data_IF_289314749844
#
_entry.id   IF_289314749844
#
_cell.length_a   1.000
_cell.length_b   1.000
_cell.length_c   1.000
_cell.angle_alpha   90.00
_cell.angle_beta   90.00
_cell.angle_gamma   90.00
#
_symmetry.space_group_name_H-M   'P 1'
#
loop_
_entity.id
_entity.type
_entity.pdbx_description
1 polymer ?
#
# COMPACT_ATOMS: atom_id res chain seq x y z
N UNK A 1 -15.26 -12.76 -1.53
CA UNK A 1 -14.82 -13.69 0.14
C UNK A 1 -14.18 -12.51 0.98
N UNK A 2 -14.81 -11.97 2.36
CA UNK A 2 -14.22 -11.30 3.09
C UNK A 2 -13.10 -11.75 3.85
N UNK A 3 -12.05 -10.85 4.18
CA UNK A 3 -10.99 -11.62 5.20
C UNK A 3 -11.91 -11.10 6.70
N UNK A 4 -11.45 -12.13 7.42
CA UNK A 4 -12.30 -12.02 9.29
C UNK A 4 -11.38 -11.00 9.98
N UNK A 5 -12.06 -10.51 10.73
CA UNK A 5 -11.52 -9.82 11.76
C UNK A 5 -11.74 -10.85 13.29
N UNK A 6 -10.79 -11.08 13.80
CA UNK A 6 -11.01 -11.96 15.00
C UNK A 6 -10.40 -11.05 16.17
N UNK A 7 -10.76 -10.82 17.35
CA UNK A 7 -10.86 -9.91 18.22
C UNK A 7 -10.07 -8.72 17.60
N UNK A 8 -10.65 -7.67 16.89
CA UNK A 8 -10.43 -6.34 16.66
C UNK A 8 -9.21 -6.38 15.84
N UNK A 9 -8.68 -7.86 15.28
CA UNK A 9 -7.71 -8.14 14.42
C UNK A 9 -7.95 -8.42 13.01
N UNK A 10 -7.56 -7.77 11.79
CA UNK A 10 -7.88 -8.37 10.78
C UNK A 10 -6.89 -9.50 10.81
N UNK A 11 -7.42 -10.60 9.83
CA UNK A 11 -6.33 -11.46 9.63
C UNK A 11 -5.73 -11.93 8.40
N UNK A 12 -4.20 -10.69 8.99
CA UNK A 12 -3.38 -9.97 8.31
C UNK A 12 -2.83 -11.50 7.57
N UNK A 13 -2.53 -13.36 8.02
CA UNK A 13 -2.16 -14.24 7.17
C UNK A 13 -3.02 -14.60 6.07
N UNK A 14 -4.78 -14.23 6.09
CA UNK A 14 -5.37 -14.72 5.20
C UNK A 14 -4.84 -13.19 4.23
N UNK A 15 -4.81 -12.10 4.46
CA UNK A 15 -4.65 -10.87 3.79
C UNK A 15 -3.61 -11.27 2.99
N UNK A 16 -2.47 -11.55 3.28
CA UNK A 16 -1.14 -11.68 2.33
C UNK A 16 -1.50 -12.87 1.87
N UNK A 17 -1.38 -14.01 2.36
CA UNK A 17 -1.64 -15.59 1.07
C UNK A 17 -3.03 -15.02 -0.27
N UNK A 18 -3.91 -14.16 0.05
CA UNK A 18 -4.86 -13.64 -1.05
C UNK A 18 -3.90 -12.62 -1.68
N UNK A 19 -3.32 -11.67 -1.54
CA UNK A 19 -2.05 -10.80 -2.41
C UNK A 19 -1.46 -11.30 -3.06
N UNK A 20 -0.72 -12.42 -2.15
CA UNK A 20 0.49 -13.08 -2.70
C UNK A 20 -0.14 -13.85 -4.20
N UNK A 21 -1.55 -14.93 -4.07
CA UNK A 21 -1.89 -15.76 -4.98
C UNK A 21 -2.79 -14.86 -5.97
N UNK A 22 -2.78 -12.87 -5.78
CA UNK A 22 -3.46 -12.52 -7.23
C UNK A 22 -2.19 -11.98 -7.72
N UNK A 23 -0.95 -11.66 -6.79
CA UNK A 23 0.35 -11.32 -7.73
C UNK A 23 1.11 -11.89 -8.25
N UNK A 24 0.95 -13.68 -8.06
CA UNK A 24 1.24 -14.56 -9.05
C UNK A 24 0.34 -14.97 -10.34
N UNK A 25 -0.68 -15.06 -9.83
CA UNK A 25 -1.74 -14.89 -10.83
C UNK A 25 -1.82 -13.96 -12.02
N UNK A 26 -1.88 -13.13 -11.83
CA UNK A 26 -1.78 -12.34 -12.28
C UNK A 26 -1.14 -10.73 -12.81
N UNK A 27 0.00 -10.99 -12.05
CA UNK A 27 1.04 -10.08 -12.22
C UNK A 27 2.06 -10.98 -12.70
N UNK A 28 2.51 -11.78 -12.22
CA UNK A 28 3.86 -12.47 -12.45
C UNK A 28 4.21 -13.85 -13.68
N UNK A 29 2.64 -13.85 -13.74
CA UNK A 29 2.41 -15.08 -15.16
C UNK A 29 1.66 -14.85 -15.99
N UNK A 30 1.18 -13.67 -15.89
CA UNK A 30 -0.11 -13.84 -17.11
C UNK A 30 -0.23 -12.15 -17.58
N UNK A 31 0.08 -11.05 -17.09
CA UNK A 31 0.31 -10.17 -16.99
C UNK A 31 -1.27 -9.03 -17.53
N UNK A 32 -1.74 -9.98 -16.55
CA UNK A 32 -4.09 -9.63 -16.47
C UNK A 32 -4.20 -8.90 -15.63
N UNK A 33 -3.56 -7.23 -15.89
CA UNK A 33 -3.11 -6.52 -15.08
C UNK A 33 -4.57 -5.70 -14.67
N UNK A 34 -5.92 -5.98 -15.24
CA UNK A 34 -7.29 -5.46 -15.30
C UNK A 34 -7.61 -6.97 -14.31
N UNK A 35 -7.49 -7.48 -14.05
CA UNK A 35 -7.67 -8.80 -13.54
C UNK A 35 -7.44 -8.75 -11.83
N UNK A 36 -6.07 -8.40 -12.07
CA UNK A 36 -5.07 -8.34 -10.58
C UNK A 36 -5.82 -6.72 -10.07
N UNK A 37 -5.83 -5.18 -10.97
CA UNK A 37 -6.69 -4.70 -10.09
C UNK A 37 -8.28 -4.82 -9.66
N UNK A 38 -9.10 -5.68 -10.64
CA UNK A 38 -10.44 -6.14 -9.78
C UNK A 38 -10.38 -6.75 -8.64
N UNK A 39 -9.24 -7.49 -8.68
CA UNK A 39 -8.84 -8.66 -7.47
C UNK A 39 -8.42 -8.27 -6.34
N UNK A 40 -7.55 -7.28 -6.50
CA UNK A 40 -6.79 -6.52 -4.87
C UNK A 40 -7.52 -5.39 -4.82
N UNK A 41 -8.71 -4.48 -5.24
CA UNK A 41 -9.64 -3.53 -5.16
C UNK A 41 -10.45 -3.76 -3.53
N UNK A 42 -10.93 -5.13 -3.55
CA UNK A 42 -12.12 -5.64 -2.37
C UNK A 42 -11.01 -5.51 -1.16
N UNK A 43 -9.74 -6.02 -1.65
CA UNK A 43 -8.59 -6.21 -0.06
C UNK A 43 -8.14 -4.87 0.12
N UNK A 44 -8.08 -3.78 -0.34
CA UNK A 44 -7.56 -2.46 -0.15
C UNK A 44 -8.90 -2.35 0.41
N UNK A 45 -9.64 -2.30 -0.22
CA UNK A 45 -10.93 -1.41 0.44
C UNK A 45 -11.12 -1.77 1.78
N UNK A 46 -11.06 -3.41 2.37
CA UNK A 46 -11.24 -3.95 3.47
C UNK A 46 -10.29 -3.34 4.96
N UNK A 47 -8.62 -2.98 4.24
CA UNK A 47 -7.51 -2.98 4.67
C UNK A 47 -8.07 -1.41 5.51
N UNK A 48 -7.96 -0.34 4.28
CA UNK A 48 -8.49 1.26 4.26
C UNK A 48 -9.23 1.08 5.34
N UNK A 49 -10.73 0.45 4.78
CA UNK A 49 -11.92 0.43 6.06
C UNK A 49 -11.74 0.02 7.11
N UNK A 50 -11.27 -1.42 7.67
CA UNK A 50 -10.64 -1.99 9.05
C UNK A 50 -9.86 -0.77 9.43
N UNK A 51 -8.49 -0.28 9.21
CA UNK A 51 -8.34 0.63 9.90
C UNK A 51 -8.49 2.00 10.14
N UNK A 52 -9.40 2.77 9.27
CA UNK A 52 -10.50 3.79 9.63
C UNK A 52 -11.37 3.72 11.17
N UNK A 53 -11.94 2.54 10.33
CA UNK A 53 -12.94 1.60 11.71
C UNK A 53 -12.04 1.75 12.93
N UNK A 54 -10.84 1.05 12.87
CA UNK A 54 -9.90 0.88 14.41
C UNK A 54 -9.75 2.04 15.25
N UNK A 55 -9.55 3.10 14.22
CA UNK A 55 -8.94 4.36 14.54
C UNK A 55 -10.33 5.00 15.14
N UNK A 56 -11.45 5.31 14.56
CA UNK A 56 -12.41 5.76 14.77
C UNK A 56 -13.06 5.44 16.29
N UNK A 57 -13.37 3.93 16.80
CA UNK A 57 -13.35 3.44 17.63
C UNK A 57 -12.46 4.13 18.97
N UNK A 58 -11.19 4.66 18.29
CA UNK A 58 -10.57 4.92 19.78
C UNK A 58 -9.71 6.51 19.37
N UNK A 59 -10.90 7.55 18.85
CA UNK A 59 -10.62 8.86 18.79
C UNK A 59 -9.61 9.42 17.70
N UNK A 60 -9.54 8.11 16.99
CA UNK A 60 -8.38 8.98 16.23
C UNK A 60 -6.96 8.31 16.72
N UNK A 61 -6.51 7.63 17.82
CA UNK A 61 -5.44 7.06 18.56
C UNK A 61 -4.50 6.16 17.55
N UNK A 62 -3.17 6.35 17.12
CA UNK A 62 -2.87 4.99 16.71
C UNK A 62 -2.60 3.64 17.68
N UNK A 63 -2.32 2.84 16.93
CA UNK A 63 -2.38 1.25 17.84
C UNK A 63 -0.65 1.76 17.95
N UNK A 64 -0.51 0.98 19.03
CA UNK A 64 0.65 1.18 20.27
C UNK A 64 1.37 -0.08 19.00
N UNK A 65 2.61 0.11 18.52
CA UNK A 65 3.48 -1.02 17.65
C UNK A 65 4.01 -2.10 18.57
N UNK A 66 3.40 -2.83 17.51
CA UNK A 66 3.80 -4.38 17.90
C UNK A 66 3.79 -5.35 16.98
N UNK A 67 4.06 -6.47 16.84
CA UNK A 67 3.88 -7.18 16.01
C UNK A 67 2.96 -7.06 14.99
N UNK A 68 2.25 -7.37 15.34
CA UNK A 68 0.72 -7.34 14.29
C UNK A 68 0.52 -5.59 14.03
N UNK A 69 0.71 -4.96 14.34
CA UNK A 69 0.46 -3.81 13.71
C UNK A 69 1.86 -3.45 12.69
N UNK A 70 3.02 -3.79 12.99
CA UNK A 70 4.07 -4.37 11.67
C UNK A 70 3.85 -4.97 10.89
N UNK A 71 3.23 -6.09 10.66
CA UNK A 71 2.62 -6.69 9.86
C UNK A 71 1.69 -6.25 9.23
N UNK A 72 0.39 -5.27 9.65
CA UNK A 72 -0.35 -5.27 8.86
C UNK A 72 0.06 -3.84 7.71
N UNK A 73 0.94 -3.05 8.99
CA UNK A 73 1.69 -2.01 7.83
C UNK A 73 2.22 -2.30 6.63
N UNK A 74 3.12 -3.43 6.86
CA UNK A 74 3.89 -3.75 5.96
C UNK A 74 3.14 -4.33 4.45
N UNK A 75 1.90 -5.13 4.90
CA UNK A 75 0.93 -5.47 3.85
C UNK A 75 0.29 -4.58 3.60
N UNK A 76 -0.04 -3.63 3.88
CA UNK A 76 -0.75 -2.54 3.61
C UNK A 76 -0.24 -2.13 2.83
N UNK A 77 0.82 -1.39 2.75
CA UNK A 77 1.82 -0.35 1.71
C UNK A 77 1.80 -1.75 0.34
N UNK A 78 2.54 -2.94 0.67
CA UNK A 78 2.71 -3.82 -0.73
C UNK A 78 1.55 -3.88 -1.67
N UNK A 79 0.19 -4.05 -0.73
CA UNK A 79 -1.01 -4.01 -1.29
C UNK A 79 -1.44 -2.90 -2.07
N UNK A 80 -0.88 -1.80 -1.38
CA UNK A 80 -0.73 0.21 -2.01
C UNK A 80 -0.01 -0.17 -3.44
N UNK A 81 0.93 -0.62 -3.24
CA UNK A 81 1.84 -0.74 -4.65
C UNK A 81 0.92 -1.88 -5.70
N UNK A 82 0.87 -3.22 -5.10
CA UNK A 82 0.47 -3.91 -6.16
C UNK A 82 -0.68 -3.24 -6.93
N UNK A 83 -1.77 -2.50 -6.43
CA UNK A 83 -3.09 -2.06 -6.70
C UNK A 83 -2.59 -0.73 -7.53
N UNK A 84 -1.43 0.29 -7.25
CA UNK A 84 -1.30 0.98 -8.48
C UNK A 84 -0.54 0.40 -9.54
N UNK A 85 0.37 -0.30 -9.37
CA UNK A 85 0.88 -1.38 -10.44
C UNK A 85 -0.26 -1.58 -11.77
N UNK A 86 -1.18 -2.70 -10.69
CA UNK A 86 -2.65 -3.07 -11.73
C UNK A 86 -3.17 -2.00 -12.29
N UNK A 87 -3.48 -0.75 -11.58
CA UNK A 87 -4.07 0.19 -12.04
C UNK A 87 -3.40 1.16 -13.20
N UNK A 88 -1.86 1.14 -12.93
CA UNK A 88 -1.34 1.88 -13.64
C UNK A 88 -1.47 0.78 -15.13
N UNK A 89 -0.61 -0.41 -15.54
CA UNK A 89 -0.39 -0.96 -16.52
C UNK A 89 -2.07 -1.47 -16.82
N UNK A 90 -2.98 -1.43 -16.33
CA UNK A 90 -4.15 -2.11 -16.68
C UNK A 90 -4.96 -0.44 -17.78
N UNK A 91 -4.78 1.01 -17.38
CA UNK A 91 -4.65 2.03 -18.08
C UNK A 91 -3.90 1.92 -19.70
N UNK A 92 -4.74 2.22 -20.33
CA UNK A 92 -4.42 2.52 -21.72
C UNK A 92 -3.69 3.95 -22.15
N UNK A 93 -2.91 4.19 -22.45
CA UNK A 93 -1.78 5.29 -22.90
C UNK A 93 -2.84 6.75 -23.25
N UNK A 94 -4.33 6.39 -23.35
CA UNK A 94 -4.77 7.17 -23.29
C UNK A 94 -5.98 7.85 -22.37
N UNK A 95 -5.75 7.28 -21.31
CA UNK A 95 -6.27 7.10 -19.99
C UNK A 95 -5.21 8.10 -19.32
N UNK A 96 -5.40 9.37 -19.05
CA UNK A 96 -4.19 10.11 -17.94
C UNK A 96 -4.08 9.04 -16.61
N UNK A 97 -2.45 8.72 -16.16
CA UNK A 97 -2.65 7.98 -15.05
C UNK A 97 -3.39 8.57 -13.71
N UNK A 98 -4.51 7.82 -13.17
CA UNK A 98 -5.20 8.39 -12.52
C UNK A 98 -4.54 8.88 -11.00
N UNK A 99 -4.63 9.77 -10.86
CA UNK A 99 -3.76 10.65 -9.52
C UNK A 99 -4.38 9.80 -8.39
N UNK A 100 -5.02 8.49 -8.02
CA UNK A 100 -4.77 7.72 -7.48
C UNK A 100 -3.69 6.78 -7.73
N UNK A 101 -3.02 6.38 -8.58
CA UNK A 101 -1.70 5.78 -8.52
C UNK A 101 -0.96 6.35 -7.72
N UNK A 102 -0.19 7.83 -8.03
CA UNK A 102 0.62 8.78 -7.78
C UNK A 102 0.00 8.72 -6.30
N UNK A 103 -0.77 8.75 -5.79
CA UNK A 103 -1.27 8.84 -4.38
C UNK A 103 -1.25 7.36 -3.74
N UNK A 104 -1.27 6.39 -4.36
CA UNK A 104 -1.07 4.75 -4.03
C UNK A 104 0.38 4.77 -3.84
N UNK A 105 1.35 4.76 -4.83
CA UNK A 105 2.59 4.95 -4.61
C UNK A 105 3.27 5.57 -3.61
N UNK A 106 3.03 6.85 -3.73
CA UNK A 106 3.54 7.49 -2.28
C UNK A 106 3.21 7.16 -0.67
N UNK A 107 1.75 6.48 -1.10
CA UNK A 107 1.64 5.88 0.22
C UNK A 107 2.37 5.01 1.00
N UNK A 108 2.68 4.01 -0.36
CA UNK A 108 3.02 2.47 -0.34
C UNK A 108 4.81 2.74 0.51
N UNK A 109 5.54 4.26 -0.36
CA UNK A 109 6.22 4.43 0.01
C UNK A 109 6.72 4.89 1.52
N UNK A 110 5.72 5.80 1.72
CA UNK A 110 5.38 6.44 3.14
C UNK A 110 5.18 5.39 4.29
N UNK A 111 4.75 4.38 4.07
CA UNK A 111 4.24 3.52 4.44
C UNK A 111 4.69 1.95 5.09
N UNK A 112 6.03 1.71 4.57
CA UNK A 112 6.55 0.91 3.98
C UNK A 112 7.73 0.73 5.43
N UNK A 113 7.34 -0.36 6.17
CA UNK A 113 8.37 -0.07 7.23
C UNK A 113 9.86 -0.85 7.50
N UNK A 114 10.51 -0.69 8.09
CA UNK A 114 12.12 -1.51 8.23
C UNK A 114 12.67 -1.92 6.91
N UNK A 115 12.84 -0.33 6.44
CA UNK A 115 13.26 -0.23 4.30
C UNK A 115 14.64 -0.55 4.86
N UNK A 116 15.39 -1.08 5.80
CA UNK A 116 16.32 -1.45 5.47
C UNK A 116 17.11 -3.22 5.88
N UNK A 117 15.44 -3.63 5.60
CA UNK A 117 15.49 -5.19 5.27
C UNK A 117 16.01 -5.29 3.50
N UNK A 118 16.52 -6.36 3.30
CA UNK A 118 16.78 -6.51 1.49
C UNK A 118 15.17 -6.61 1.01
N UNK A 119 14.30 -7.23 1.18
CA UNK A 119 12.98 -7.37 1.10
C UNK A 119 12.40 -5.71 0.61
N UNK A 120 12.21 -5.16 1.42
CA UNK A 120 11.68 -4.08 2.04
C UNK A 120 12.36 -2.70 0.88
N UNK A 121 14.20 -3.20 1.12
CA UNK A 121 14.89 -2.38 0.06
C UNK A 121 14.53 -2.31 -1.29
N UNK A 122 13.89 -3.32 -1.66
CA UNK A 122 13.84 -3.77 -3.01
C UNK A 122 12.48 -3.02 -3.27
N UNK A 123 11.42 -3.51 -2.36
CA UNK A 123 10.32 -2.93 -2.86
C UNK A 123 10.02 -1.38 -2.99
N UNK A 124 11.02 -0.85 -2.15
CA UNK A 124 10.79 0.39 -1.88
C UNK A 124 12.06 1.17 -3.32
N UNK A 125 12.49 0.04 -3.90
CA UNK A 125 13.38 1.15 -5.13
C UNK A 125 12.23 0.54 -6.43
N UNK A 126 11.39 -0.44 -6.41
CA UNK A 126 10.42 -0.70 -7.40
C UNK A 126 9.38 0.18 -7.39
N UNK A 127 8.96 0.70 -6.14
CA UNK A 127 8.25 1.93 -5.52
C UNK A 127 8.41 3.31 -6.61
N UNK A 128 9.39 3.64 -6.20
CA UNK A 128 10.22 4.98 -6.70
C UNK A 128 10.42 4.94 -8.34
N UNK A 129 10.97 3.06 -8.51
CA UNK A 129 10.84 3.38 -10.17
C UNK A 129 9.42 3.81 -10.82
N UNK A 130 8.27 2.97 -10.22
CA UNK A 130 7.02 2.53 -11.05
C UNK A 130 6.24 4.49 -10.38
N UNK A 131 6.74 5.32 -9.69
CA UNK A 131 6.50 6.39 -9.22
C UNK A 131 6.84 7.40 -10.51
N UNK A 132 8.26 7.24 -10.35
CA UNK A 132 9.16 7.79 -11.65
C UNK A 132 8.22 8.07 -13.15
N UNK A 133 7.84 6.51 -13.38
CA UNK A 133 6.98 6.54 -14.67
C UNK A 133 5.24 7.24 -14.59
N UNK A 134 5.08 7.11 -13.17
CA UNK A 134 3.68 7.65 -13.26
C UNK A 134 4.46 9.73 -13.34
N UNK A 135 4.72 9.80 -12.53
CA UNK A 135 4.59 11.35 -12.44
C UNK A 135 5.63 11.80 -13.62
N UNK A 136 6.61 11.35 -14.06
CA UNK A 136 7.59 12.13 -15.08
C UNK A 136 8.59 13.20 -14.56
N UNK A 137 8.63 13.30 -13.34
CA UNK A 137 9.17 14.86 -12.39
C UNK A 137 10.33 14.22 -11.90
N UNK A 138 11.37 14.11 -12.11
CA UNK A 138 12.37 13.86 -11.07
C UNK A 138 12.50 14.53 -10.05
N UNK A 139 12.25 15.80 -9.87
CA UNK A 139 12.14 16.11 -8.63
C UNK A 139 11.40 15.92 -7.55
N UNK A 140 10.36 15.59 -7.76
CA UNK A 140 9.08 15.15 -7.37
C UNK A 140 9.64 13.42 -6.82
N UNK A 141 9.93 12.51 -7.41
CA UNK A 141 10.69 11.61 -6.87
C UNK A 141 11.87 11.38 -6.60
N UNK A 142 12.60 12.87 -6.48
CA UNK A 142 13.97 12.90 -5.36
C UNK A 142 13.36 13.49 -4.35
N UNK A 143 12.41 14.38 -4.03
CA UNK A 143 11.83 14.93 -3.02
C UNK A 143 11.15 13.86 -1.66
N UNK A 144 10.14 12.87 -2.72
CA UNK A 144 9.77 11.86 -2.06
C UNK A 144 10.46 10.71 -1.24
N UNK A 145 11.63 10.29 -2.01
CA UNK A 145 13.00 9.41 -2.11
C UNK A 145 13.75 10.35 -0.94
N UNK A 146 13.99 11.29 -0.12
CA UNK A 146 14.63 12.11 0.89
C UNK A 146 13.69 12.06 1.79
N UNK A 147 12.41 12.14 1.22
CA UNK A 147 11.38 12.29 2.81
C UNK A 147 11.21 10.80 3.68
N UNK A 148 11.06 9.45 2.74
CA UNK A 148 11.03 8.38 2.78
C UNK A 148 12.19 8.01 3.68
N UNK A 149 13.49 8.19 3.08
CA UNK A 149 14.86 7.44 3.66
C UNK A 149 14.37 8.11 5.23
N UNK A 150 15.01 9.52 5.05
CA UNK A 150 14.22 10.31 6.58
C UNK A 150 13.71 9.84 7.80
N UNK A 151 12.42 9.02 7.15
CA UNK A 151 11.62 8.29 8.23
C UNK A 151 11.96 7.25 8.77
N UNK A 152 13.51 6.41 7.77
CA UNK A 152 13.90 5.07 8.74
C UNK A 152 13.16 3.47 8.45
N UNK A 153 11.79 3.87 7.90
CA UNK A 153 10.79 2.85 8.39
C UNK A 153 10.24 2.44 9.76
N UNK A 154 10.19 3.99 10.46
CA UNK A 154 9.76 3.44 11.96
C UNK A 154 8.08 3.31 11.77
N UNK A 155 7.71 2.15 12.26
CA UNK A 155 6.55 1.58 12.38
C UNK A 155 5.55 2.52 12.51
N UNK A 156 5.66 3.29 13.93
CA UNK A 156 4.98 4.34 14.32
C UNK A 156 4.59 5.67 13.16
N UNK A 157 5.61 6.17 12.29
CA UNK A 157 5.26 6.90 11.42
C UNK A 157 4.41 6.32 10.61
N UNK A 158 4.98 5.43 9.75
CA UNK A 158 4.33 4.43 8.78
C UNK A 158 3.10 4.21 9.16
N UNK A 159 2.23 4.40 10.40
CA UNK A 159 1.06 4.33 10.82
C UNK A 159 0.48 5.08 10.63
N UNK A 160 1.18 6.75 10.90
CA UNK A 160 0.33 7.41 10.93
C UNK A 160 0.23 8.28 9.56
N UNK A 161 1.68 7.98 8.70
CA UNK A 161 1.29 8.42 7.10
C UNK A 161 -0.23 7.65 6.73
N UNK A 162 0.03 6.11 6.56
CA UNK A 162 -1.17 5.16 6.33
C UNK A 162 -2.39 6.04 7.03
N UNK A 163 -2.53 6.81 8.54
CA UNK A 163 -3.90 7.23 8.99
C UNK A 163 -4.01 8.39 8.16
N UNK A 164 -3.35 9.26 7.89
CA UNK A 164 -3.63 10.45 7.14
C UNK A 164 -4.33 10.34 5.62
N UNK A 165 -3.49 8.98 5.13
CA UNK A 165 -4.18 8.50 3.96
C UNK A 165 -5.56 8.24 3.71
N UNK A 166 -6.00 7.05 4.76
CA UNK A 166 -7.05 6.79 4.92
C UNK A 166 -8.59 7.41 5.07
N UNK A 167 -7.97 8.52 6.14
CA UNK A 167 -9.22 9.54 6.47
C UNK A 167 -9.78 10.27 5.14
N UNK A 168 -8.77 10.25 3.82
CA UNK A 168 -8.59 11.21 2.82
C UNK A 168 -9.15 10.21 1.81
N UNK A 169 -8.60 9.23 1.73
CA UNK A 169 -9.22 8.05 0.55
C UNK A 169 -11.32 7.76 0.57
N UNK A 170 -11.47 7.88 1.54
CA UNK A 170 -12.94 7.71 1.71
C UNK A 170 -13.97 8.75 2.09
N UNK A 171 -13.61 9.85 1.58
CA UNK A 171 -14.22 11.17 1.79
C UNK A 171 -15.15 11.26 0.33
#
# INVERSE_FOLDING_TARGET
>A
MEIQVIRDHLDIVKLQEKMNSIVFDYLDTSNNYTKAMRSLTPLYTQVTTFYKEYLGARAGELPKANTYWHLFIDCSAKLCYFLAASIFYASNELQKTPEKVESLLTIAAYSLPSIEQEENEEFLTAIFALYGDVVEDHEKVSALRDEVLAQQGDAKQCLQRFKLFVEKEIA
#
